data_IF_954758412453
#
_entry.id   IF_954758412453
#
_cell.length_a   1.000
_cell.length_b   1.000
_cell.length_c   1.000
_cell.angle_alpha   90.00
_cell.angle_beta   90.00
_cell.angle_gamma   90.00
#
_symmetry.space_group_name_H-M   'P 1'
#
loop_
_entity.id
_entity.type
_entity.pdbx_description
1 polymer ?
#
# COMPACT_ATOMS: atom_id res chain seq x y z
N UNK A 1 23.66 4.32 81.93
CA UNK A 1 23.57 3.07 82.27
C UNK A 1 22.60 2.50 81.18
N UNK A 2 22.29 1.27 80.03
CA UNK A 2 21.73 0.89 78.95
C UNK A 2 20.81 0.14 79.41
N UNK A 3 19.69 0.72 78.77
CA UNK A 3 18.56 0.10 78.31
C UNK A 3 18.36 -1.62 77.94
N UNK A 4 17.15 -2.19 78.43
CA UNK A 4 17.60 -3.72 77.95
C UNK A 4 16.10 -3.68 76.47
N UNK A 5 17.46 -4.12 75.20
CA UNK A 5 16.13 -4.78 74.20
C UNK A 5 15.77 -6.02 74.48
N UNK A 6 14.67 -6.13 74.18
CA UNK A 6 13.91 -7.05 73.89
C UNK A 6 14.19 -8.09 72.90
N UNK A 7 14.74 -9.09 71.85
CA UNK A 7 14.79 -9.26 70.82
C UNK A 7 13.25 -9.24 70.09
N UNK A 8 12.25 -9.28 69.04
CA UNK A 8 11.52 -9.46 68.84
C UNK A 8 11.70 -10.22 67.22
N UNK A 9 12.25 -11.49 66.85
CA UNK A 9 12.65 -11.79 65.71
C UNK A 9 10.62 -12.39 65.07
N UNK A 10 10.21 -11.56 64.03
CA UNK A 10 9.48 -11.78 63.43
C UNK A 10 9.46 -12.27 61.76
N UNK A 11 9.20 -13.81 61.66
CA UNK A 11 9.81 -14.85 60.37
C UNK A 11 7.98 -14.16 59.63
N UNK A 12 8.22 -13.00 58.63
CA UNK A 12 6.91 -13.39 57.72
C UNK A 12 7.05 -14.21 56.56
N UNK A 13 6.22 -14.85 56.48
CA UNK A 13 5.90 -16.31 55.31
C UNK A 13 5.86 -15.42 54.04
N UNK A 14 6.48 -16.45 52.91
CA UNK A 14 6.41 -16.08 51.55
C UNK A 14 5.51 -16.05 50.48
N UNK A 15 5.08 -15.07 50.03
CA UNK A 15 3.80 -14.75 49.00
C UNK A 15 4.32 -15.43 47.69
N UNK A 16 3.22 -16.50 47.56
CA UNK A 16 3.38 -16.82 46.08
C UNK A 16 2.51 -16.14 45.39
N UNK A 17 3.69 -15.13 44.34
CA UNK A 17 3.03 -14.81 42.97
C UNK A 17 2.82 -15.98 42.15
N UNK A 18 1.13 -15.96 41.92
CA UNK A 18 0.84 -16.56 40.90
C UNK A 18 0.75 -15.42 39.96
N UNK A 19 2.20 -15.36 38.96
CA UNK A 19 1.92 -15.07 37.63
C UNK A 19 1.25 -15.20 36.22
N UNK A 20 -0.03 -14.20 36.52
CA UNK A 20 -0.96 -14.45 35.01
C UNK A 20 -0.08 -13.88 33.68
N UNK A 21 0.13 -15.18 32.88
CA UNK A 21 0.89 -14.56 31.65
C UNK A 21 -0.12 -14.39 30.95
N UNK A 22 -0.90 -12.82 31.23
CA UNK A 22 -1.66 -12.79 30.33
C UNK A 22 -1.44 -13.01 28.39
N UNK A 23 -2.05 -13.43 28.35
CA UNK A 23 -1.66 -14.32 26.69
C UNK A 23 -2.15 -13.04 25.54
N UNK A 24 -1.31 -11.62 24.98
CA UNK A 24 -1.53 -10.92 24.68
C UNK A 24 -2.11 -11.61 23.00
N UNK A 25 -3.18 -11.30 23.25
CA UNK A 25 -3.88 -11.84 21.46
C UNK A 25 -3.37 -11.31 20.39
N UNK A 26 -2.93 -11.35 19.80
CA UNK A 26 -1.87 -10.56 18.76
C UNK A 26 -3.60 -10.00 17.57
N UNK A 27 -3.57 -8.94 18.01
CA UNK A 27 -4.79 -8.25 17.39
C UNK A 27 -3.93 -8.32 15.71
N UNK A 28 -5.03 -8.73 14.94
CA UNK A 28 -4.76 -7.86 13.22
C UNK A 28 -4.52 -6.51 12.78
N UNK A 29 -4.19 -6.11 11.80
CA UNK A 29 -3.25 -5.49 11.47
C UNK A 29 -4.37 -4.28 11.78
N UNK A 30 -3.90 -3.54 13.06
CA UNK A 30 -4.36 -2.10 13.47
C UNK A 30 -5.21 -1.18 11.89
N UNK A 31 -6.10 -0.36 12.35
CA UNK A 31 -6.15 0.52 10.94
C UNK A 31 -5.36 1.36 10.87
N UNK A 32 -4.38 1.41 11.33
CA UNK A 32 -3.38 2.52 11.46
C UNK A 32 -2.29 2.13 10.37
N UNK A 33 -2.47 1.37 10.16
CA UNK A 33 -1.01 0.31 9.31
C UNK A 33 -1.40 0.61 7.68
N UNK A 34 -2.74 1.25 7.33
CA UNK A 34 -3.36 1.13 6.04
C UNK A 34 -3.31 2.38 5.74
N UNK A 35 -2.32 3.13 4.65
CA UNK A 35 -2.21 4.04 4.15
C UNK A 35 -2.95 3.64 2.19
N UNK A 36 -4.18 4.85 2.39
CA UNK A 36 -5.12 5.06 1.33
C UNK A 36 -3.80 5.87 -0.17
N UNK A 37 -3.92 5.37 -1.23
CA UNK A 37 -3.98 6.31 -2.68
C UNK A 37 -4.85 6.00 -3.73
N UNK A 38 -4.82 6.89 -4.86
CA UNK A 38 -5.48 7.16 -5.75
C UNK A 38 -4.88 7.90 -6.80
N UNK A 39 -5.42 7.29 -8.23
CA UNK A 39 -4.68 7.76 -9.33
C UNK A 39 -5.77 7.87 -10.20
N UNK A 40 -5.53 9.28 -10.76
CA UNK A 40 -7.17 9.83 -12.07
C UNK A 40 -6.22 9.31 -12.91
N UNK A 41 -6.60 8.72 -13.67
CA UNK A 41 -6.12 8.00 -15.29
C UNK A 41 -6.58 8.09 -16.55
N UNK A 42 -5.61 9.01 -17.45
CA UNK A 42 -6.55 9.29 -18.37
C UNK A 42 -5.09 9.73 -19.46
N UNK A 43 -5.36 10.06 -20.51
CA UNK A 43 -4.48 10.55 -21.73
C UNK A 43 -3.06 11.57 -21.38
N UNK A 44 -3.50 12.35 -20.74
CA UNK A 44 -2.67 14.07 -20.51
C UNK A 44 -1.37 13.25 -20.20
N UNK A 45 -1.33 12.72 -18.99
CA UNK A 45 0.24 12.21 -17.98
C UNK A 45 0.93 11.22 -19.24
N UNK A 46 0.57 10.59 -20.35
CA UNK A 46 0.87 9.33 -20.93
C UNK A 46 2.33 10.15 -22.11
N UNK A 47 3.52 9.15 -21.57
CA UNK A 47 4.35 9.54 -22.45
C UNK A 47 5.08 8.26 -23.65
N UNK A 48 5.10 8.62 -24.80
CA UNK A 48 4.79 9.23 -25.68
C UNK A 48 3.37 9.83 -25.46
N UNK A 49 2.85 11.28 -25.75
CA UNK A 49 1.59 11.76 -25.79
C UNK A 49 0.50 10.78 -26.25
N UNK A 50 -0.44 10.02 -25.73
CA UNK A 50 -1.69 9.49 -26.64
C UNK A 50 -2.56 10.99 -26.43
N UNK A 51 -3.92 10.46 -27.82
CA UNK A 51 -4.91 11.60 -27.74
C UNK A 51 -5.98 10.51 -27.29
N UNK A 52 -6.62 10.33 -26.36
CA UNK A 52 -7.94 9.44 -25.93
C UNK A 52 -9.07 10.19 -24.99
N UNK A 53 -10.28 9.78 -25.13
CA UNK A 53 -11.44 9.73 -24.44
C UNK A 53 -11.39 9.20 -23.04
N UNK A 54 -10.51 7.97 -23.16
CA UNK A 54 -10.29 6.98 -22.15
C UNK A 54 -10.14 7.52 -21.14
N UNK A 55 -10.79 6.95 -19.58
CA UNK A 55 -10.88 7.57 -18.80
C UNK A 55 -10.89 6.25 -17.47
N UNK A 56 -9.84 6.38 -16.12
CA UNK A 56 -10.07 5.27 -15.00
C UNK A 56 -9.71 6.05 -13.70
N UNK A 57 -9.83 5.29 -12.91
CA UNK A 57 -9.49 5.40 -11.61
C UNK A 57 -8.88 4.44 -10.88
N UNK A 58 -7.55 4.58 -9.99
CA UNK A 58 -6.98 3.38 -9.22
C UNK A 58 -7.50 4.09 -7.78
N UNK A 59 -7.97 2.77 -7.22
CA UNK A 59 -7.66 3.06 -5.27
C UNK A 59 -6.64 1.84 -5.11
N UNK A 60 -5.95 2.38 -3.57
CA UNK A 60 -5.45 1.18 -3.07
C UNK A 60 -5.14 1.79 -2.08
N UNK A 61 -4.63 0.95 -1.15
CA UNK A 61 -4.76 0.24 0.40
C UNK A 61 -3.10 -0.47 0.29
N UNK A 62 -2.22 0.15 1.29
CA UNK A 62 -1.10 0.04 1.27
C UNK A 62 -0.94 -0.36 2.76
N UNK A 63 -0.66 -1.54 3.24
CA UNK A 63 0.01 -2.03 4.03
C UNK A 63 1.33 -1.78 4.89
N UNK A 64 1.44 -1.17 5.52
CA UNK A 64 3.32 -1.09 6.39
C UNK A 64 3.69 -1.80 6.81
N UNK A 65 3.05 -2.82 7.62
CA UNK A 65 3.23 -4.18 8.25
C UNK A 65 3.96 -5.19 7.26
N UNK A 66 2.95 -5.63 6.57
CA UNK A 66 3.11 -6.72 5.04
C UNK A 66 3.80 -6.22 4.06
N UNK A 67 3.29 -4.61 4.07
CA UNK A 67 3.87 -3.88 2.65
C UNK A 67 2.66 -5.19 1.30
N UNK A 68 1.82 -5.19 1.87
CA UNK A 68 0.53 -5.94 0.62
C UNK A 68 -0.07 -4.03 0.11
N UNK A 69 0.37 -4.11 -1.23
CA UNK A 69 -0.84 -3.31 -1.87
C UNK A 69 -1.67 -3.69 -2.60
N UNK A 70 -3.35 -3.64 -1.92
CA UNK A 70 -4.01 -4.17 -2.25
C UNK A 70 -4.84 -2.91 -3.88
N UNK A 71 -5.39 -3.27 -4.83
CA UNK A 71 -5.94 -2.25 -5.94
C UNK A 71 -7.00 -2.76 -6.17
N UNK A 72 -7.99 -1.56 -6.55
CA UNK A 72 -9.14 -1.50 -7.59
C UNK A 72 -8.59 -0.80 -8.58
N UNK A 73 -8.88 -0.80 -9.84
CA UNK A 73 -9.15 0.33 -10.85
C UNK A 73 -9.86 -0.32 -11.74
N UNK A 74 -10.67 0.91 -12.17
CA UNK A 74 -11.58 0.77 -13.03
C UNK A 74 -11.15 2.03 -14.40
N UNK A 75 -12.11 1.56 -15.37
CA UNK A 75 -11.21 2.49 -16.91
C UNK A 75 -12.76 1.90 -17.68
N UNK A 76 -12.76 3.07 -18.45
CA UNK A 76 -13.68 3.34 -19.66
C UNK A 76 -13.10 3.75 -20.84
N UNK A 77 -14.03 3.30 -21.77
CA UNK A 77 -14.24 3.83 -23.27
C UNK A 77 -12.64 3.52 -23.95
N UNK A 78 -12.26 2.22 -23.35
CA UNK A 78 -11.05 2.17 -23.67
C UNK A 78 -10.65 0.11 -23.74
N UNK A 79 -10.28 -0.60 -24.52
CA UNK A 79 -9.79 -1.41 -24.79
C UNK A 79 -8.17 -2.21 -24.46
N UNK A 80 -8.13 -2.69 -23.48
CA UNK A 80 -6.72 -2.74 -22.90
C UNK A 80 -6.09 -4.00 -23.49
N UNK A 81 -4.97 -3.94 -23.88
CA UNK A 81 -3.70 -5.44 -23.67
C UNK A 81 -3.47 -5.90 -22.53
N UNK A 82 -3.71 -4.85 -21.72
CA UNK A 82 -3.16 -4.80 -20.18
C UNK A 82 -3.23 -3.94 -19.11
N UNK A 83 -3.52 -4.62 -18.14
CA UNK A 83 -3.41 -3.26 -16.48
C UNK A 83 -1.98 -3.77 -15.95
N UNK A 84 -0.48 -2.56 -15.80
CA UNK A 84 0.00 -3.03 -15.08
C UNK A 84 0.57 -1.38 -14.25
N UNK A 85 1.21 -1.58 -13.59
CA UNK A 85 2.12 -0.88 -12.68
C UNK A 85 3.24 -0.75 -13.22
N UNK A 86 3.92 0.62 -13.58
CA UNK A 86 5.02 0.75 -13.61
C UNK A 86 5.95 1.87 -12.45
N UNK A 87 6.93 2.38 -12.88
CA UNK A 87 7.90 3.22 -11.99
C UNK A 87 8.79 3.76 -12.55
N UNK A 88 8.64 5.40 -12.58
CA UNK A 88 9.79 6.29 -13.56
C UNK A 88 10.23 7.03 -12.06
N UNK A 89 11.83 7.49 -12.55
CA UNK A 89 12.22 8.61 -11.60
C UNK A 89 13.04 9.77 -12.61
N UNK A 90 12.26 10.67 -13.03
CA UNK A 90 11.46 11.99 -12.59
C UNK A 90 9.74 11.06 -12.74
N UNK A 91 8.94 11.15 -12.00
CA UNK A 91 7.52 10.80 -11.57
C UNK A 91 6.78 10.98 -13.25
N UNK A 92 7.49 11.89 -13.68
CA UNK A 92 6.75 12.51 -15.33
C UNK A 92 7.20 11.59 -16.58
N UNK A 93 8.26 10.78 -16.48
CA UNK A 93 8.83 9.77 -17.47
C UNK A 93 8.31 9.16 -17.95
N UNK A 94 8.39 7.93 -18.59
CA UNK A 94 8.12 6.60 -18.95
C UNK A 94 9.36 5.65 -18.06
N UNK A 95 9.09 4.65 -17.07
CA UNK A 95 9.98 3.92 -16.55
C UNK A 95 9.44 2.74 -16.83
N UNK A 96 10.19 1.45 -16.55
CA UNK A 96 10.07 0.00 -16.79
C UNK A 96 8.54 -0.26 -16.16
N UNK A 97 7.71 -1.89 -16.46
CA UNK A 97 6.75 -2.09 -15.76
C UNK A 97 7.20 -3.17 -14.78
N UNK A 98 7.11 -2.72 -13.09
CA UNK A 98 7.33 -3.45 -11.94
C UNK A 98 5.99 -4.37 -11.62
N UNK A 99 4.83 -4.17 -12.29
CA UNK A 99 3.97 -5.33 -11.87
C UNK A 99 3.03 -5.21 -13.13
N UNK A 100 2.60 -6.78 -13.54
CA UNK A 100 1.94 -7.08 -14.49
C UNK A 100 0.22 -7.39 -13.87
N UNK A 101 -0.86 -6.65 -13.78
CA UNK A 101 -1.83 -6.86 -12.94
C UNK A 101 -2.52 -7.40 -13.83
N UNK A 102 -2.86 -7.29 -14.65
CA UNK A 102 -4.11 -8.27 -16.11
C UNK A 102 -3.38 -7.98 -17.14
N UNK A 103 -3.59 -9.43 -18.10
CA UNK A 103 -3.95 -9.39 -19.70
C UNK A 103 -4.83 -9.72 -20.27
N UNK A 104 -4.85 -8.87 -21.39
CA UNK A 104 -6.59 -8.63 -21.91
C UNK A 104 -7.69 -8.96 -21.33
N UNK A 105 -7.87 -8.01 -20.27
CA UNK A 105 -8.78 -8.25 -19.42
C UNK A 105 -10.03 -7.97 -20.07
N UNK A 106 -10.84 -8.98 -19.54
CA UNK A 106 -12.72 -9.06 -20.11
C UNK A 106 -13.22 -7.89 -18.67
N UNK A 107 -13.71 -6.55 -19.58
CA UNK A 107 -14.51 -5.94 -18.42
C UNK A 107 -13.71 -4.69 -17.99
N UNK A 108 -14.42 -3.73 -17.32
CA UNK A 108 -13.95 -2.50 -16.98
C UNK A 108 -13.21 -2.12 -15.78
N UNK A 109 -12.77 -2.90 -14.91
CA UNK A 109 -11.93 -3.26 -13.77
C UNK A 109 -11.47 -4.72 -13.22
N UNK A 110 -10.19 -4.12 -12.58
CA UNK A 110 -9.18 -4.62 -12.13
C UNK A 110 -8.86 -4.72 -11.04
N UNK A 111 -8.86 -5.96 -10.14
CA UNK A 111 -8.73 -5.49 -8.73
C UNK A 111 -7.64 -7.19 -8.58
N UNK A 112 -6.87 -6.92 -7.22
CA UNK A 112 -6.07 -7.68 -6.60
C UNK A 112 -5.18 -7.04 -5.46
N UNK A 113 -3.93 -8.23 -4.90
CA UNK A 113 -3.07 -7.63 -4.05
C UNK A 113 -1.57 -7.98 -4.45
N UNK A 114 -0.59 -7.02 -4.84
CA UNK A 114 0.47 -7.20 -4.96
C UNK A 114 1.98 -7.24 -3.90
N UNK A 115 2.73 -7.44 -3.63
CA UNK A 115 3.41 -7.78 -2.45
C UNK A 115 4.66 -6.92 -2.79
N UNK A 116 4.97 -5.68 -2.04
CA UNK A 116 5.96 -4.63 -2.33
C UNK A 116 7.43 -5.38 -1.88
N UNK A 117 8.26 -5.14 -2.56
CA UNK A 117 9.59 -5.07 -2.28
C UNK A 117 10.06 -3.66 -1.27
N UNK A 118 10.74 -3.35 -1.23
CA UNK A 118 11.64 -1.95 -0.34
C UNK A 118 11.74 -0.97 -1.16
N UNK A 119 12.37 -1.18 -2.09
CA UNK A 119 12.34 -0.27 -3.30
C UNK A 119 10.99 0.44 -4.26
N UNK A 120 10.04 -0.59 -4.31
CA UNK A 120 8.94 -0.16 -4.84
C UNK A 120 7.60 0.30 -3.02
N UNK A 121 8.62 0.03 -2.26
CA UNK A 121 7.63 0.95 -1.29
C UNK A 121 8.08 2.14 -0.63
N UNK A 122 9.04 2.74 -1.20
CA UNK A 122 9.68 4.06 -1.09
C UNK A 122 9.27 4.67 -2.48
N UNK A 123 9.60 3.87 -3.63
CA UNK A 123 8.35 4.66 -4.89
C UNK A 123 6.90 4.84 -4.83
N UNK A 124 6.48 4.15 -4.19
CA UNK A 124 4.61 4.33 -3.68
C UNK A 124 4.72 5.80 -3.22
N UNK A 125 5.42 5.31 -1.75
CA UNK A 125 5.39 6.68 -0.65
C UNK A 125 6.05 7.98 -1.46
N UNK A 126 6.83 8.19 -2.02
CA UNK A 126 7.46 9.37 -2.77
C UNK A 126 6.85 9.45 -4.40
N UNK A 127 5.57 8.83 -4.95
CA UNK A 127 4.93 8.93 -5.54
C UNK A 127 5.54 8.74 -7.22
N UNK A 128 6.04 7.93 -7.62
CA UNK A 128 7.16 7.59 -8.16
C UNK A 128 6.26 6.06 -8.98
N UNK A 129 5.56 5.62 -8.66
CA UNK A 129 4.43 4.29 -9.03
C UNK A 129 3.17 4.91 -9.80
N UNK A 130 3.04 4.23 -11.35
CA UNK A 130 1.87 4.83 -12.17
C UNK A 130 1.27 3.66 -12.69
N UNK A 131 -0.23 3.74 -12.92
CA UNK A 131 -0.77 2.68 -13.57
C UNK A 131 -0.85 3.18 -15.24
N UNK A 132 -0.02 2.02 -15.34
CA UNK A 132 -0.12 1.93 -17.25
C UNK A 132 -1.00 1.15 -17.91
N UNK A 133 -2.34 1.80 -18.51
CA UNK A 133 -2.82 1.38 -19.54
C UNK A 133 -2.67 1.22 -21.02
N UNK A 134 -1.72 0.08 -21.57
CA UNK A 134 -1.79 -0.09 -23.27
C UNK A 134 -2.98 -0.58 -24.02
N UNK A 135 -3.32 -0.04 -25.82
CA UNK A 135 -3.89 -0.83 -26.31
C UNK A 135 -3.04 -1.26 -27.25
N UNK A 136 -3.72 -1.76 -28.29
CA UNK A 136 -3.28 -2.50 -29.49
C UNK A 136 -2.59 -0.98 -30.75
N UNK A 137 -3.02 -0.21 -30.16
CA UNK A 137 -2.55 1.17 -31.38
C UNK A 137 -1.81 2.23 -30.10
N UNK A 138 -1.97 2.28 -29.17
CA UNK A 138 -1.09 2.81 -28.24
C UNK A 138 -0.07 2.12 -27.05
N UNK A 139 1.23 1.47 -27.80
CA UNK A 139 1.75 0.13 -26.99
C UNK A 139 2.24 0.62 -25.64
N UNK A 140 2.34 1.84 -25.68
CA UNK A 140 3.35 2.52 -24.58
C UNK A 140 2.59 2.50 -23.41
N UNK A 141 1.37 3.21 -23.75
CA UNK A 141 0.41 3.62 -23.05
C UNK A 141 -0.78 4.44 -23.56
N UNK A 142 -2.03 3.77 -23.58
CA UNK A 142 -2.85 4.74 -24.28
C UNK A 142 -3.48 5.87 -22.98
N UNK A 143 -3.66 5.44 -21.39
CA UNK A 143 -4.39 6.20 -20.77
C UNK A 143 -3.33 5.91 -19.29
N UNK A 144 -2.77 6.88 -18.36
CA UNK A 144 -1.70 6.88 -17.24
C UNK A 144 -2.45 7.38 -16.00
N UNK A 145 -1.78 6.98 -14.85
CA UNK A 145 -2.37 7.48 -13.75
C UNK A 145 -1.46 7.61 -13.06
N UNK A 146 -0.64 8.27 -11.97
CA UNK A 146 0.38 8.96 -11.00
C UNK A 146 -0.63 7.74 -9.51
N UNK A 147 -0.22 7.05 -8.94
CA UNK A 147 -0.54 6.95 -7.97
C UNK A 147 0.16 7.64 -6.34
N UNK A 148 -0.69 8.47 -5.84
CA UNK A 148 -0.37 9.00 -5.22
C UNK A 148 -1.07 8.99 -3.52
N UNK A 149 -0.56 9.57 -2.77
CA UNK A 149 -1.31 9.44 -1.59
C UNK A 149 -2.40 10.10 -0.94
N UNK A 150 -4.11 9.82 -0.54
CA UNK A 150 -4.46 10.42 -0.66
C UNK A 150 -4.82 11.99 0.42
N UNK A 151 -5.37 12.44 0.41
CA UNK A 151 -5.02 14.02 1.48
C UNK A 151 -6.04 13.54 2.23
N UNK A 152 -5.10 13.01 3.94
CA UNK A 152 -5.85 13.19 5.03
C UNK A 152 -6.69 14.50 4.99
N UNK A 153 -8.24 14.73 5.41
CA UNK A 153 -8.68 15.85 5.15
C UNK A 153 -8.73 15.70 7.10
N UNK A 154 -8.12 16.70 7.30
CA UNK A 154 -8.00 17.21 9.08
C UNK A 154 -9.48 17.70 9.19
#
# INVERSE_FOLDING_TARGET
MKKPMKRFLLLIAGVLMLGFVSSCKEEGPHKDDIVKFSAVINSTPTVPKATSSAQGTGVFEYNKTTRDLKYNITYQNITPTSVNIHMANPAYEAGPMVFALAQNPTGNQVQGTVKLNIEQQTALIVGLMYVNIPTAENIYGEIRGQILADKFEE
#
